data_IF_574893670893
#
_entry.id   IF_574893670893
#
_cell.length_a   1.000
_cell.length_b   1.000
_cell.length_c   1.000
_cell.angle_alpha   90.00
_cell.angle_beta   90.00
_cell.angle_gamma   90.00
#
_symmetry.space_group_name_H-M   'P 1'
#
loop_
_entity.id
_entity.type
_entity.pdbx_description
1 polymer ?
2 polymer ?
3 non-polymer ?
4 water ?
#
# COMPACT_ATOMS: atom_id res chain seq x y z
N UNK A 4 -20.33 12.27 16.80
CA UNK A 4 -18.91 12.13 17.11
C UNK A 4 -18.09 13.18 16.34
N UNK A 5 -16.91 13.51 16.84
CA UNK A 5 -16.04 14.46 16.17
C UNK A 5 -14.88 13.74 15.47
N UNK A 6 -14.45 14.27 14.33
CA UNK A 6 -13.41 13.63 13.53
C UNK A 6 -12.11 14.44 13.49
N UNK A 7 -11.02 13.84 13.99
CA UNK A 7 -9.68 14.45 14.03
C UNK A 7 -9.28 15.19 12.73
N UNK A 8 -8.82 16.42 12.89
CA UNK A 8 -8.47 17.27 11.76
C UNK A 8 -7.54 16.55 10.77
N UNK A 9 -6.63 15.74 11.29
CA UNK A 9 -5.69 15.04 10.44
C UNK A 9 -6.41 14.07 9.49
N UNK A 10 -7.43 13.40 10.02
CA UNK A 10 -8.23 12.49 9.21
C UNK A 10 -8.97 13.27 8.11
N UNK A 11 -9.58 14.41 8.46
CA UNK A 11 -10.31 15.20 7.46
C UNK A 11 -9.39 15.70 6.35
N UNK A 12 -8.17 16.08 6.71
CA UNK A 12 -7.17 16.43 5.72
C UNK A 12 -6.86 15.26 4.80
N UNK A 13 -6.70 14.09 5.41
CA UNK A 13 -6.40 12.88 4.65
C UNK A 13 -7.52 12.51 3.67
N UNK A 14 -8.78 12.70 4.08
CA UNK A 14 -9.92 12.42 3.19
C UNK A 14 -9.97 13.33 1.95
N UNK A 15 -9.52 14.58 2.11
CA UNK A 15 -9.42 15.51 0.99
C UNK A 15 -8.31 15.11 0.01
N UNK A 16 -7.32 14.35 0.49
CA UNK A 16 -6.19 13.91 -0.33
C UNK A 16 -6.43 12.59 -1.02
N UNK A 17 -7.52 11.91 -0.66
CA UNK A 17 -7.83 10.63 -1.29
C UNK A 17 -8.21 10.83 -2.76
N UNK A 18 -7.49 10.16 -3.66
CA UNK A 18 -7.84 10.18 -5.08
C UNK A 18 -9.21 9.58 -5.33
N UNK A 19 -9.85 9.98 -6.44
CA UNK A 19 -11.09 9.36 -6.88
C UNK A 19 -10.80 8.00 -7.52
N UNK A 20 -11.46 6.97 -7.00
CA UNK A 20 -11.16 5.59 -7.36
C UNK A 20 -11.22 5.32 -8.85
N UNK A 21 -12.22 5.89 -9.53
CA UNK A 21 -12.40 5.62 -10.95
C UNK A 21 -11.33 6.31 -11.79
N UNK A 22 -10.86 7.47 -11.33
CA UNK A 22 -9.76 8.14 -12.02
C UNK A 22 -8.47 7.32 -11.88
N UNK A 23 -8.23 6.80 -10.68
CA UNK A 23 -7.08 5.93 -10.47
C UNK A 23 -7.16 4.70 -11.38
N UNK A 24 -8.31 4.03 -11.36
CA UNK A 24 -8.53 2.89 -12.25
C UNK A 24 -8.36 3.22 -13.74
N UNK A 25 -8.99 4.30 -14.19
CA UNK A 25 -8.94 4.65 -15.61
C UNK A 25 -7.49 4.87 -16.07
N UNK A 26 -6.69 5.51 -15.23
CA UNK A 26 -5.29 5.80 -15.57
C UNK A 26 -4.43 4.53 -15.67
N UNK A 27 -4.58 3.67 -14.66
CA UNK A 27 -3.89 2.39 -14.63
C UNK A 27 -4.27 1.52 -15.84
N UNK A 28 -5.57 1.40 -16.10
CA UNK A 28 -6.03 0.61 -17.25
C UNK A 28 -5.51 1.16 -18.57
N UNK A 29 -5.46 2.48 -18.71
CA UNK A 29 -4.97 3.10 -19.94
C UNK A 29 -3.51 2.74 -20.21
N UNK A 30 -2.71 2.65 -19.15
CA UNK A 30 -1.32 2.22 -19.28
C UNK A 30 -1.26 0.74 -19.63
N UNK A 31 -2.10 -0.07 -18.97
CA UNK A 31 -2.06 -1.51 -19.18
C UNK A 31 -2.52 -1.95 -20.58
N UNK A 32 -3.35 -1.13 -21.20
CA UNK A 32 -3.98 -1.52 -22.47
C UNK A 32 -3.17 -1.05 -23.66
N UNK A 33 -1.93 -0.66 -23.42
CA UNK A 33 -1.05 -0.25 -24.50
C UNK A 33 -0.46 -1.47 -25.21
N UNK A 34 -0.47 -1.41 -26.55
CA UNK A 34 0.16 -2.42 -27.42
C UNK A 34 1.46 -2.86 -26.79
N UNK A 35 1.51 -4.11 -26.36
CA UNK A 35 2.64 -4.59 -25.58
C UNK A 35 3.75 -5.22 -26.41
N UNK A 36 4.88 -5.46 -25.74
CA UNK A 36 6.04 -6.13 -26.33
C UNK A 36 5.98 -7.60 -25.96
N UNK A 37 7.09 -8.32 -26.14
CA UNK A 37 7.11 -9.77 -26.03
C UNK A 37 7.73 -10.26 -24.72
N UNK A 40 10.11 -9.18 -20.43
CA UNK A 40 10.20 -10.36 -21.29
C UNK A 40 9.41 -11.52 -20.71
N UNK A 41 8.91 -11.33 -19.48
CA UNK A 41 8.36 -12.48 -18.77
C UNK A 41 7.00 -12.96 -19.30
N UNK A 42 6.62 -14.20 -18.92
CA UNK A 42 5.38 -14.83 -19.41
C UNK A 42 4.12 -14.25 -18.82
N UNK A 43 3.05 -14.09 -19.60
CA UNK A 43 1.72 -13.79 -19.03
C UNK A 43 1.36 -14.87 -18.00
N UNK A 44 0.46 -14.56 -17.03
CA UNK A 44 -0.12 -13.24 -16.88
C UNK A 44 0.80 -12.31 -16.12
N UNK A 45 1.99 -12.77 -15.77
CA UNK A 45 2.83 -12.04 -14.82
C UNK A 45 3.21 -10.63 -15.25
N UNK A 46 3.61 -10.48 -16.50
CA UNK A 46 4.00 -9.17 -17.01
C UNK A 46 2.92 -8.09 -16.80
N UNK A 47 1.70 -8.40 -17.23
CA UNK A 47 0.56 -7.49 -17.05
C UNK A 47 0.35 -7.16 -15.55
N UNK A 48 0.25 -8.18 -14.71
CA UNK A 48 -0.04 -7.94 -13.31
C UNK A 48 1.09 -7.14 -12.67
N UNK A 50 3.03 -4.83 -14.15
CA UNK A 50 2.85 -3.43 -14.55
C UNK A 50 1.72 -2.77 -13.76
N UNK A 51 0.68 -3.55 -13.51
CA UNK A 51 -0.45 -3.11 -12.68
C UNK A 51 -0.02 -2.70 -11.28
N UNK A 52 0.72 -3.57 -10.60
CA UNK A 52 1.28 -3.23 -9.31
C UNK A 52 2.17 -1.99 -9.42
N UNK A 53 3.04 -1.97 -10.44
CA UNK A 53 3.92 -0.82 -10.65
C UNK A 53 3.13 0.48 -10.73
N UNK A 54 2.07 0.47 -11.53
CA UNK A 54 1.21 1.63 -11.72
C UNK A 54 0.44 1.99 -10.45
N UNK A 55 0.01 0.99 -9.70
CA UNK A 55 -0.69 1.26 -8.45
C UNK A 55 0.28 2.01 -7.52
N UNK A 56 1.53 1.56 -7.44
CA UNK A 56 2.50 2.25 -6.60
C UNK A 56 2.74 3.70 -7.05
N UNK A 57 2.79 3.91 -8.37
CA UNK A 57 2.88 5.26 -8.91
C UNK A 57 1.76 6.18 -8.40
N UNK A 58 0.51 5.71 -8.42
CA UNK A 58 -0.59 6.47 -7.81
C UNK A 58 -0.32 6.74 -6.33
N UNK A 59 0.19 5.73 -5.63
CA UNK A 59 0.54 5.88 -4.21
C UNK A 59 1.59 6.97 -3.98
N UNK A 60 2.66 6.95 -4.77
CA UNK A 60 3.67 8.01 -4.75
C UNK A 60 3.06 9.39 -5.00
N UNK A 61 2.17 9.48 -5.98
CA UNK A 61 1.45 10.73 -6.26
C UNK A 61 0.67 11.20 -5.04
N UNK A 62 0.00 10.25 -4.38
CA UNK A 62 -0.73 10.53 -3.15
C UNK A 62 0.19 11.07 -2.04
N UNK A 63 1.37 10.48 -1.91
CA UNK A 63 2.30 10.88 -0.87
C UNK A 63 2.85 12.29 -1.15
N UNK A 64 2.93 12.66 -2.42
CA UNK A 64 3.44 13.97 -2.79
C UNK A 64 2.48 15.10 -2.39
N UNK A 65 1.20 14.77 -2.27
CA UNK A 65 0.19 15.71 -1.81
C UNK A 65 0.03 15.72 -0.29
N UNK A 66 0.71 14.79 0.41
CA UNK A 66 0.51 14.60 1.85
C UNK A 66 1.15 15.69 2.71
N UNK A 67 0.45 16.05 3.77
CA UNK A 67 0.78 17.25 4.54
C UNK A 67 2.25 17.41 4.93
N UNK A 68 2.78 16.45 5.66
CA UNK A 68 4.13 16.56 6.17
C UNK A 68 5.16 16.01 5.17
N UNK A 69 4.70 15.10 4.31
CA UNK A 69 5.59 14.43 3.38
C UNK A 69 6.18 15.39 2.35
N UNK A 70 5.32 16.20 1.74
CA UNK A 70 5.72 17.20 0.76
C UNK A 70 6.85 18.11 1.25
N UNK A 71 6.87 18.37 2.57
CA UNK A 71 7.86 19.24 3.19
C UNK A 71 9.26 18.63 3.12
N UNK A 72 9.36 17.38 3.57
CA UNK A 72 10.65 16.71 3.72
C UNK A 72 11.54 16.80 2.50
N UNK A 73 12.84 16.78 2.76
CA UNK A 73 13.85 16.70 1.71
C UNK A 73 13.73 15.36 0.97
N UNK A 74 14.03 15.38 -0.32
CA UNK A 74 13.86 14.21 -1.16
C UNK A 74 14.57 12.97 -0.65
N UNK A 75 15.74 13.16 -0.05
CA UNK A 75 16.48 12.04 0.53
C UNK A 75 15.60 11.27 1.50
N UNK A 76 14.93 12.00 2.39
CA UNK A 76 14.05 11.39 3.39
C UNK A 76 12.78 10.78 2.75
N UNK A 77 12.16 11.53 1.84
CA UNK A 77 11.01 11.03 1.07
C UNK A 77 11.34 9.67 0.47
N UNK A 78 12.50 9.60 -0.18
CA UNK A 78 12.94 8.35 -0.80
C UNK A 78 13.07 7.23 0.22
N UNK A 79 13.54 7.58 1.43
CA UNK A 79 13.79 6.60 2.47
C UNK A 79 12.48 6.08 3.09
N UNK A 80 11.53 7.00 3.30
CA UNK A 80 10.20 6.63 3.81
C UNK A 80 9.51 5.69 2.85
N UNK A 81 9.45 6.08 1.59
CA UNK A 81 8.86 5.26 0.54
C UNK A 81 9.62 3.94 0.37
N UNK A 82 10.94 4.00 0.56
CA UNK A 82 11.74 2.79 0.44
C UNK A 82 11.39 1.79 1.54
N UNK A 83 11.00 2.30 2.70
CA UNK A 83 10.66 1.43 3.81
C UNK A 83 9.22 0.89 3.75
N UNK A 84 8.33 1.58 3.04
CA UNK A 84 6.89 1.37 3.22
C UNK A 84 6.11 0.92 1.98
N UNK A 85 6.76 0.95 0.82
CA UNK A 85 6.08 0.71 -0.45
C UNK A 85 5.29 -0.59 -0.48
N UNK A 86 5.91 -1.66 0.01
CA UNK A 86 5.29 -2.98 -0.02
C UNK A 86 4.05 -3.05 0.88
N UNK A 87 4.14 -2.41 2.04
CA UNK A 87 3.06 -2.38 3.03
C UNK A 87 1.86 -1.54 2.55
N UNK A 88 2.16 -0.43 1.89
CA UNK A 88 1.15 0.42 1.29
C UNK A 88 0.36 -0.33 0.21
N UNK A 89 1.09 -1.01 -0.68
CA UNK A 89 0.46 -1.87 -1.68
C UNK A 89 -0.41 -2.96 -1.05
N UNK A 90 0.13 -3.66 -0.07
CA UNK A 90 -0.66 -4.70 0.62
C UNK A 90 -1.91 -4.11 1.26
N UNK A 91 -1.75 -3.01 1.99
CA UNK A 91 -2.91 -2.40 2.65
C UNK A 91 -3.95 -1.95 1.62
N UNK A 92 -3.48 -1.33 0.54
CA UNK A 92 -4.36 -1.00 -0.60
C UNK A 92 -5.14 -2.26 -1.08
N UNK A 93 -4.44 -3.37 -1.30
CA UNK A 93 -5.10 -4.60 -1.76
C UNK A 93 -6.12 -5.12 -0.74
N UNK A 94 -5.71 -5.12 0.53
CA UNK A 94 -6.52 -5.65 1.62
C UNK A 94 -7.80 -4.84 1.73
N UNK A 95 -7.65 -3.52 1.72
CA UNK A 95 -8.80 -2.66 1.86
C UNK A 95 -9.75 -2.80 0.69
N UNK A 96 -9.20 -2.98 -0.51
CA UNK A 96 -10.01 -3.26 -1.69
C UNK A 96 -10.87 -4.50 -1.46
N UNK A 97 -10.27 -5.56 -0.92
CA UNK A 97 -11.03 -6.79 -0.62
C UNK A 97 -12.11 -6.60 0.45
N UNK A 98 -11.82 -5.79 1.47
CA UNK A 98 -12.81 -5.51 2.51
C UNK A 98 -14.08 -4.88 1.94
N UNK A 99 -13.93 -3.83 1.13
CA UNK A 99 -15.07 -3.22 0.44
C UNK A 99 -15.79 -4.20 -0.52
N UNK A 100 -15.03 -5.04 -1.21
CA UNK A 100 -15.53 -5.96 -2.22
C UNK A 100 -16.41 -7.06 -1.62
N UNK A 101 -15.96 -7.65 -0.52
CA UNK A 101 -16.76 -8.57 0.27
C UNK A 101 -17.18 -9.88 -0.39
N UNK A 102 -16.22 -10.59 -0.97
CA UNK A 102 -16.48 -11.87 -1.63
C UNK A 102 -15.35 -12.83 -1.30
N UNK A 103 -15.66 -13.94 -0.67
CA UNK A 103 -14.64 -14.90 -0.25
C UNK A 103 -14.08 -15.74 -1.39
N UNK A 104 -14.84 -15.82 -2.49
CA UNK A 104 -14.55 -16.74 -3.59
C UNK A 104 -13.59 -16.18 -4.65
N UNK A 105 -13.43 -14.86 -4.67
CA UNK A 105 -12.56 -14.22 -5.65
C UNK A 105 -11.91 -12.98 -5.07
N UNK A 106 -10.97 -12.43 -5.82
CA UNK A 106 -10.32 -11.19 -5.41
C UNK A 106 -10.50 -10.12 -6.47
N UNK A 107 -10.63 -8.89 -6.03
CA UNK A 107 -10.82 -7.77 -6.92
C UNK A 107 -9.49 -7.05 -7.11
N UNK A 108 -9.10 -6.82 -8.36
CA UNK A 108 -7.89 -6.07 -8.68
C UNK A 108 -8.20 -4.60 -8.91
N UNK A 109 -7.16 -3.76 -8.93
CA UNK A 109 -7.38 -2.32 -9.02
C UNK A 109 -8.02 -1.92 -10.36
N UNK A 110 -7.94 -2.82 -11.32
CA UNK A 110 -8.45 -2.57 -12.67
C UNK A 110 -9.95 -2.86 -12.80
N UNK A 111 -10.55 -3.36 -11.72
CA UNK A 111 -11.94 -3.80 -11.74
C UNK A 111 -12.02 -5.25 -12.15
N UNK A 112 -10.88 -5.82 -12.51
CA UNK A 112 -10.80 -7.22 -12.93
C UNK A 112 -10.91 -8.14 -11.69
N UNK A 113 -11.56 -9.30 -11.87
CA UNK A 113 -11.86 -10.21 -10.76
C UNK A 113 -11.28 -11.60 -11.02
N UNK A 114 -10.55 -12.10 -10.03
CA UNK A 114 -9.88 -13.39 -10.12
C UNK A 114 -10.44 -14.43 -9.13
N UNK A 115 -10.84 -15.58 -9.65
CA UNK A 115 -11.33 -16.69 -8.84
C UNK A 115 -10.20 -17.27 -7.99
N UNK A 116 -10.46 -17.46 -6.71
CA UNK A 116 -9.54 -18.18 -5.84
C UNK A 116 -9.22 -19.61 -6.35
N UNK A 117 -10.17 -20.21 -7.06
CA UNK A 117 -9.96 -21.54 -7.64
C UNK A 117 -8.98 -21.51 -8.82
N UNK A 118 -8.92 -20.36 -9.51
CA UNK A 118 -7.91 -20.16 -10.54
C UNK A 118 -6.52 -20.12 -9.90
N UNK A 119 -6.42 -19.43 -8.78
CA UNK A 119 -5.12 -19.25 -8.15
C UNK A 119 -4.65 -20.61 -7.67
N UNK A 120 -5.59 -21.45 -7.24
CA UNK A 120 -5.22 -22.74 -6.66
C UNK A 120 -4.44 -23.63 -7.64
N UNK A 121 -4.79 -23.55 -8.93
CA UNK A 121 -4.14 -24.35 -9.95
C UNK A 121 -2.95 -23.66 -10.62
N UNK A 122 -3.08 -22.36 -10.88
CA UNK A 122 -2.06 -21.62 -11.62
C UNK A 122 -0.90 -21.11 -10.76
N UNK A 123 -1.15 -20.96 -9.47
CA UNK A 123 -0.19 -20.30 -8.60
C UNK A 123 0.81 -21.26 -7.96
N UNK A 124 2.07 -20.86 -7.96
CA UNK A 124 3.06 -21.54 -7.15
C UNK A 124 2.63 -21.49 -5.69
N UNK A 125 3.30 -22.30 -4.88
CA UNK A 125 2.97 -22.44 -3.46
C UNK A 125 3.15 -21.17 -2.65
N UNK A 126 4.24 -20.43 -2.89
CA UNK A 126 4.47 -19.15 -2.19
C UNK A 126 3.36 -18.16 -2.49
N UNK A 127 3.05 -17.98 -3.78
CA UNK A 127 2.04 -17.02 -4.19
C UNK A 127 0.68 -17.43 -3.65
N UNK A 128 0.39 -18.73 -3.74
CA UNK A 128 -0.91 -19.25 -3.30
C UNK A 128 -1.12 -19.07 -1.80
N UNK A 129 -0.09 -19.33 -1.02
CA UNK A 129 -0.21 -19.27 0.43
C UNK A 129 -0.25 -17.84 0.91
N UNK A 130 0.26 -16.94 0.09
CA UNK A 130 0.30 -15.52 0.44
C UNK A 130 -1.06 -14.87 0.20
N UNK A 131 -1.70 -15.26 -0.91
CA UNK A 131 -3.01 -14.73 -1.27
C UNK A 131 -4.05 -15.16 -0.24
N UNK A 132 -3.99 -16.43 0.15
CA UNK A 132 -4.93 -16.98 1.13
C UNK A 132 -4.69 -16.38 2.50
N UNK A 133 -3.42 -16.19 2.85
CA UNK A 133 -3.10 -15.51 4.08
C UNK A 133 -3.68 -14.09 4.09
N UNK A 134 -3.56 -13.37 2.98
CA UNK A 134 -4.18 -12.05 2.91
C UNK A 134 -5.72 -12.07 3.04
N UNK A 135 -6.37 -13.10 2.51
CA UNK A 135 -7.83 -13.21 2.67
C UNK A 135 -8.23 -13.33 4.13
N UNK A 136 -7.43 -14.06 4.91
CA UNK A 136 -7.65 -14.15 6.34
C UNK A 136 -7.66 -12.77 7.00
N UNK A 137 -6.64 -11.97 6.72
CA UNK A 137 -6.60 -10.61 7.27
C UNK A 137 -7.81 -9.78 6.79
N UNK A 138 -8.22 -10.00 5.55
CA UNK A 138 -9.44 -9.36 5.03
C UNK A 138 -10.65 -9.70 5.93
N UNK A 139 -10.79 -10.97 6.29
CA UNK A 139 -11.91 -11.40 7.11
C UNK A 139 -11.83 -10.78 8.48
N UNK A 140 -10.63 -10.75 9.05
CA UNK A 140 -10.44 -10.09 10.34
C UNK A 140 -10.84 -8.61 10.34
N UNK A 141 -10.43 -7.88 9.32
CA UNK A 141 -10.67 -6.44 9.31
C UNK A 141 -12.13 -6.13 8.99
N UNK A 142 -12.76 -6.99 8.20
CA UNK A 142 -14.18 -6.85 7.97
C UNK A 142 -14.96 -6.96 9.28
N UNK A 143 -14.72 -8.05 10.01
CA UNK A 143 -15.28 -8.25 11.35
C UNK A 143 -14.98 -7.09 12.30
N UNK A 144 -13.83 -6.45 12.16
CA UNK A 144 -13.50 -5.31 13.01
C UNK A 144 -14.16 -4.01 12.56
N UNK A 145 -14.86 -4.05 11.43
CA UNK A 145 -15.55 -2.88 10.86
C UNK A 145 -14.62 -1.71 10.47
N UNK A 146 -13.43 -2.06 10.01
CA UNK A 146 -12.50 -1.11 9.43
C UNK A 146 -13.23 -0.18 8.45
N UNK A 147 -13.21 1.13 8.71
CA UNK A 147 -13.83 2.03 7.76
C UNK A 147 -12.84 2.92 7.03
N UNK A 148 -13.37 3.85 6.23
CA UNK A 148 -12.56 4.67 5.36
C UNK A 148 -11.66 5.63 6.15
N UNK A 149 -12.16 6.15 7.27
CA UNK A 149 -11.38 7.06 8.09
C UNK A 149 -10.18 6.35 8.75
N UNK A 150 -10.43 5.17 9.32
CA UNK A 150 -9.36 4.36 9.88
C UNK A 150 -8.39 3.94 8.78
N UNK A 151 -8.93 3.62 7.60
CA UNK A 151 -8.09 3.26 6.46
C UNK A 151 -7.05 4.32 6.09
N UNK A 152 -7.49 5.56 5.80
CA UNK A 152 -6.57 6.60 5.33
C UNK A 152 -5.54 6.95 6.39
N UNK A 153 -5.97 6.78 7.64
CA UNK A 153 -5.11 7.05 8.79
C UNK A 153 -4.05 5.96 8.92
N UNK A 154 -4.42 4.71 8.63
CA UNK A 154 -3.49 3.60 8.66
C UNK A 154 -2.45 3.72 7.54
N UNK A 155 -2.90 4.16 6.37
CA UNK A 155 -2.02 4.45 5.25
C UNK A 155 -0.99 5.47 5.68
N UNK A 156 -1.48 6.57 6.25
CA UNK A 156 -0.60 7.62 6.74
C UNK A 156 0.41 7.07 7.78
N UNK A 157 -0.07 6.31 8.76
CA UNK A 157 0.82 5.68 9.75
C UNK A 157 1.88 4.82 9.09
N UNK A 158 1.47 3.97 8.15
CA UNK A 158 2.43 3.13 7.44
C UNK A 158 3.49 3.95 6.73
N UNK A 159 3.05 4.94 5.95
CA UNK A 159 3.95 5.86 5.29
C UNK A 159 5.03 6.37 6.24
N UNK A 160 4.64 6.79 7.44
CA UNK A 160 5.61 7.32 8.40
C UNK A 160 6.02 6.30 9.45
N UNK A 161 6.11 5.02 9.07
CA UNK A 161 6.36 3.98 10.06
C UNK A 161 7.84 3.72 10.35
N UNK A 162 8.73 4.48 9.70
CA UNK A 162 10.16 4.25 9.87
C UNK A 162 10.62 4.85 11.19
N UNK A 163 11.42 4.10 11.93
CA UNK A 163 12.09 4.66 13.08
C UNK A 163 12.88 5.88 12.59
N UNK A 164 12.69 7.03 13.24
CA UNK A 164 13.31 8.28 12.81
C UNK A 164 14.85 8.27 12.77
N UNK A 165 15.47 7.27 13.36
CA UNK A 165 16.92 7.19 13.39
C UNK A 165 17.45 6.73 12.03
N UNK A 166 16.55 6.26 11.18
CA UNK A 166 16.91 5.84 9.83
C UNK A 166 16.76 7.02 8.89
N UNK A 167 16.38 8.16 9.46
CA UNK A 167 16.21 9.38 8.68
C UNK A 167 17.26 10.42 9.06
N UNK A 168 17.34 11.49 8.29
CA UNK A 168 18.24 12.59 8.58
C UNK A 168 17.57 13.51 9.59
N UNK A 169 16.47 14.12 9.16
CA UNK A 169 15.60 14.89 10.05
C UNK A 169 14.73 13.96 10.90
N UNK A 170 14.84 14.10 12.21
CA UNK A 170 14.04 13.33 13.15
C UNK A 170 12.73 14.04 13.41
N UNK A 171 12.82 15.34 13.64
CA UNK A 171 11.74 16.19 14.15
C UNK A 171 10.35 16.06 13.53
N UNK A 172 10.24 16.35 12.23
CA UNK A 172 8.94 16.42 11.55
C UNK A 172 8.24 15.07 11.47
N UNK A 173 9.01 14.02 11.17
CA UNK A 173 8.48 12.67 11.04
C UNK A 173 8.02 12.14 12.38
N UNK A 174 8.85 12.28 13.41
CA UNK A 174 8.48 11.86 14.77
C UNK A 174 7.16 12.50 15.24
N UNK A 175 6.98 13.79 14.96
CA UNK A 175 5.74 14.43 15.35
C UNK A 175 4.57 13.82 14.56
N UNK A 176 4.69 13.79 13.24
CA UNK A 176 3.70 13.16 12.39
C UNK A 176 3.25 11.79 12.93
N UNK A 177 4.21 10.94 13.28
CA UNK A 177 3.90 9.65 13.87
C UNK A 177 2.96 9.84 15.06
N UNK A 178 3.33 10.76 15.94
CA UNK A 178 2.57 10.99 17.16
C UNK A 178 1.16 11.53 16.91
N UNK A 179 1.02 12.42 15.94
CA UNK A 179 -0.28 12.99 15.61
C UNK A 179 -1.23 11.94 15.01
N UNK A 180 -0.70 11.12 14.13
CA UNK A 180 -1.50 10.11 13.45
C UNK A 180 -1.98 9.06 14.45
N UNK A 181 -1.09 8.66 15.35
CA UNK A 181 -1.46 7.70 16.39
C UNK A 181 -2.55 8.24 17.30
N UNK A 182 -2.49 9.53 17.62
CA UNK A 182 -3.51 10.17 18.44
C UNK A 182 -4.83 10.25 17.70
N UNK A 183 -4.77 10.61 16.43
CA UNK A 183 -5.99 10.70 15.62
C UNK A 183 -6.71 9.35 15.51
N UNK A 184 -5.97 8.27 15.29
CA UNK A 184 -6.60 6.96 15.18
C UNK A 184 -7.26 6.53 16.51
N UNK A 185 -6.54 6.74 17.61
CA UNK A 185 -7.09 6.44 18.92
C UNK A 185 -8.38 7.22 19.16
N UNK A 186 -8.30 8.54 18.99
CA UNK A 186 -9.42 9.43 19.28
C UNK A 186 -10.62 9.11 18.41
N UNK A 187 -10.37 8.79 17.15
CA UNK A 187 -11.46 8.43 16.25
C UNK A 187 -12.11 7.09 16.63
N UNK A 188 -11.32 6.08 16.99
CA UNK A 188 -11.89 4.78 17.33
C UNK A 188 -12.71 4.85 18.62
N UNK A 189 -12.24 5.66 19.56
CA UNK A 189 -12.94 5.86 20.83
C UNK A 189 -14.28 6.55 20.64
N UNK A 190 -14.28 7.58 19.80
CA UNK A 190 -15.47 8.39 19.61
C UNK A 190 -16.52 7.70 18.74
N UNK A 191 -16.07 6.97 17.73
CA UNK A 191 -16.97 6.37 16.73
C UNK A 191 -17.24 4.87 16.92
N UNK A 192 -16.45 4.22 17.76
CA UNK A 192 -16.65 2.80 18.04
C UNK A 192 -16.46 2.50 19.52
N UNK A 193 -17.26 3.16 20.39
CA UNK A 193 -17.12 3.07 21.85
C UNK A 193 -17.35 1.67 22.41
N UNK A 194 -18.14 0.87 21.72
CA UNK A 194 -18.47 -0.46 22.23
C UNK A 194 -17.59 -1.57 21.64
N UNK A 195 -16.44 -1.16 21.09
CA UNK A 195 -15.46 -2.11 20.54
C UNK A 195 -14.35 -2.39 21.57
N UNK A 196 -13.93 -1.36 22.28
CA UNK A 196 -13.12 -1.55 23.48
C UNK A 196 -11.63 -1.39 23.29
N UNK A 197 -11.06 -2.16 22.38
CA UNK A 197 -9.65 -2.02 22.05
C UNK A 197 -9.42 -2.00 20.55
N UNK A 198 -10.38 -1.46 19.80
CA UNK A 198 -10.24 -1.37 18.35
C UNK A 198 -8.92 -0.69 17.99
N UNK A 199 -8.55 0.35 18.73
CA UNK A 199 -7.30 1.02 18.47
C UNK A 199 -6.11 0.06 18.47
N UNK A 200 -6.01 -0.76 19.53
CA UNK A 200 -4.92 -1.75 19.63
C UNK A 200 -5.04 -2.80 18.54
N UNK A 201 -6.27 -3.23 18.29
CA UNK A 201 -6.51 -4.30 17.34
C UNK A 201 -6.11 -3.87 15.94
N UNK A 202 -6.32 -2.59 15.63
CA UNK A 202 -5.91 -2.01 14.35
C UNK A 202 -4.39 -1.92 14.20
N UNK A 203 -3.70 -1.50 15.26
CA UNK A 203 -2.23 -1.48 15.26
C UNK A 203 -1.65 -2.89 15.14
N UNK A 204 -2.30 -3.86 15.77
CA UNK A 204 -1.95 -5.26 15.64
C UNK A 204 -2.07 -5.76 14.18
N UNK A 205 -3.11 -5.29 13.47
CA UNK A 205 -3.32 -5.55 12.05
C UNK A 205 -2.11 -5.18 11.22
N UNK A 206 -1.50 -4.05 11.59
CA UNK A 206 -0.30 -3.54 10.91
C UNK A 206 0.87 -4.50 11.06
N UNK A 207 0.88 -5.27 12.15
CA UNK A 207 1.92 -6.29 12.28
C UNK A 207 1.73 -7.35 11.18
N UNK A 208 0.50 -7.82 10.97
CA UNK A 208 0.27 -8.79 9.91
C UNK A 208 0.48 -8.20 8.49
N UNK A 209 0.10 -6.94 8.28
CA UNK A 209 0.40 -6.25 7.00
C UNK A 209 1.90 -6.32 6.67
N UNK A 210 2.73 -6.01 7.66
CA UNK A 210 4.18 -6.04 7.51
C UNK A 210 4.65 -7.45 7.21
N UNK A 211 4.06 -8.46 7.85
CA UNK A 211 4.42 -9.85 7.57
C UNK A 211 4.05 -10.25 6.13
N UNK A 212 2.83 -9.92 5.71
CA UNK A 212 2.42 -10.20 4.32
C UNK A 212 3.35 -9.52 3.32
N UNK A 213 3.66 -8.27 3.62
CA UNK A 213 4.57 -7.44 2.84
C UNK A 213 5.95 -8.09 2.66
N UNK A 214 6.45 -8.72 3.73
CA UNK A 214 7.76 -9.38 3.65
C UNK A 214 7.70 -10.63 2.79
N UNK A 215 6.63 -11.41 2.90
CA UNK A 215 6.45 -12.56 2.02
C UNK A 215 6.24 -12.13 0.56
N UNK A 216 5.61 -10.98 0.35
CA UNK A 216 5.42 -10.49 -1.01
C UNK A 216 6.78 -10.21 -1.68
N UNK A 217 7.68 -9.58 -0.93
CA UNK A 217 9.03 -9.29 -1.43
C UNK A 217 9.78 -10.58 -1.74
N UNK A 218 9.64 -11.59 -0.88
CA UNK A 218 10.30 -12.86 -1.14
C UNK A 218 9.81 -13.49 -2.45
N UNK A 219 8.51 -13.46 -2.68
CA UNK A 219 7.96 -13.98 -3.92
C UNK A 219 8.60 -13.28 -5.13
N UNK A 220 8.75 -11.96 -5.04
CA UNK A 220 9.33 -11.18 -6.11
C UNK A 220 10.83 -11.46 -6.26
N UNK A 221 11.52 -11.58 -5.14
CA UNK A 221 12.95 -11.91 -5.17
C UNK A 221 13.17 -13.21 -5.93
N UNK A 222 12.27 -14.17 -5.71
CA UNK A 222 12.42 -15.49 -6.32
C UNK A 222 12.11 -15.51 -7.82
N UNK A 223 11.67 -14.36 -8.33
CA UNK A 223 11.45 -14.17 -9.77
C UNK A 223 12.78 -13.87 -10.48
N UNK A 224 13.76 -13.40 -9.72
CA UNK A 224 15.11 -13.18 -10.22
C UNK A 224 15.05 -12.19 -11.37
N UNK A 225 14.42 -11.04 -11.11
CA UNK A 225 14.19 -10.02 -12.12
C UNK A 225 15.47 -9.31 -12.51
N UNK A 226 15.57 -8.94 -13.78
CA UNK A 226 16.74 -8.26 -14.28
C UNK A 226 16.67 -6.76 -14.07
N UNK A 227 17.83 -6.13 -13.97
CA UNK A 227 17.93 -4.68 -13.95
C UNK A 227 17.59 -4.13 -15.34
N UNK A 228 17.20 -2.86 -15.41
CA UNK A 228 16.71 -2.33 -16.68
C UNK A 228 17.68 -1.35 -17.35
N UNK A 229 17.70 -1.40 -18.69
CA UNK A 229 18.61 -0.60 -19.50
C UNK A 229 18.52 0.93 -19.34
N UNK A 230 17.38 1.53 -19.70
CA UNK A 230 16.86 2.62 -18.88
C UNK A 230 15.77 2.03 -17.97
N UNK A 231 15.85 2.30 -16.67
CA UNK A 231 14.84 1.79 -15.76
C UNK A 231 13.45 2.23 -16.22
N UNK A 232 12.50 1.30 -16.18
CA UNK A 232 11.15 1.50 -16.71
C UNK A 232 10.15 1.20 -15.62
N UNK A 233 10.54 0.30 -14.71
CA UNK A 233 9.65 -0.17 -13.67
C UNK A 233 10.09 0.30 -12.28
N UNK A 234 9.29 1.17 -11.68
CA UNK A 234 9.59 1.74 -10.38
C UNK A 234 9.75 0.67 -9.31
N UNK A 235 8.82 -0.29 -9.29
CA UNK A 235 8.83 -1.33 -8.27
C UNK A 235 10.09 -2.19 -8.32
N UNK A 236 10.57 -2.49 -9.51
CA UNK A 236 11.84 -3.19 -9.65
C UNK A 236 12.94 -2.44 -8.91
N UNK A 237 13.01 -1.13 -9.14
CA UNK A 237 13.96 -0.28 -8.43
C UNK A 237 13.78 -0.40 -6.91
N UNK A 238 12.55 -0.29 -6.44
CA UNK A 238 12.25 -0.39 -5.01
C UNK A 238 12.73 -1.71 -4.44
N UNK A 239 12.52 -2.79 -5.20
CA UNK A 239 12.86 -4.13 -4.75
C UNK A 239 14.38 -4.32 -4.59
N UNK A 240 15.14 -3.76 -5.53
CA UNK A 240 16.60 -3.93 -5.57
C UNK A 240 17.31 -2.85 -4.77
N UNK A 241 16.55 -1.89 -4.26
CA UNK A 241 17.13 -0.80 -3.49
C UNK A 241 17.69 -1.31 -2.16
N UNK A 242 18.83 -0.75 -1.74
CA UNK A 242 19.50 -1.17 -0.53
C UNK A 242 19.21 -0.26 0.67
N UNK A 243 19.93 -0.46 1.77
CA UNK A 243 19.72 0.34 3.00
C UNK A 243 20.75 1.49 3.11
N UNK B 3 20.02 7.35 -12.48
CA UNK B 3 19.19 6.16 -12.61
C UNK B 3 18.21 6.00 -11.45
N UNK B 4 17.55 7.06 -11.03
CA UNK B 4 16.54 6.94 -9.98
C UNK B 4 15.14 7.35 -10.44
N UNK B 5 14.36 6.37 -10.89
CA UNK B 5 12.97 6.62 -11.25
C UNK B 5 12.23 7.27 -10.08
N UNK B 6 12.43 6.73 -8.89
CA UNK B 6 11.80 7.25 -7.68
C UNK B 6 12.14 8.72 -7.48
N UNK B 7 13.43 9.04 -7.49
CA UNK B 7 13.87 10.41 -7.28
C UNK B 7 13.33 11.34 -8.37
N UNK B 8 13.27 10.83 -9.60
CA UNK B 8 12.73 11.57 -10.73
C UNK B 8 11.27 11.99 -10.47
N UNK B 9 10.47 11.04 -10.01
CA UNK B 9 9.06 11.27 -9.66
C UNK B 9 8.88 12.30 -8.55
N UNK B 10 9.74 12.24 -7.55
CA UNK B 10 9.60 13.07 -6.37
C UNK B 10 9.96 14.53 -6.61
N UNK B 11 10.62 14.78 -7.73
CA UNK B 11 11.09 16.13 -8.07
C UNK B 11 10.26 16.78 -9.17
N UNK B 12 9.59 15.95 -9.97
CA UNK B 12 8.79 16.40 -11.11
C UNK B 12 7.95 17.65 -10.81
#
# INVERSE_FOLDING_TARGET
SGGPNVPELILQLLQLEPEEDQVRARIVGCLQEPAKSRSDQPAPFSLLXRMADQTFISIVDWARRCMVFKELEVADQMTLLQNSWSELLVLDHIYRQVQYGKEDSILLVTGQEVELSTVAVQAGSLLHSLVLRAQELVLQLHALQLDRQEFVCLKFLILFSLDVKFLNNHSLVKDAQEKANAALLDYTLSHYPHSGDKFQQLLLSLVEVRALSMQAKEYLYHKHLGNEMPRNNLLIEMLQAKQT
EEPSLLKKLLLAPA
#
